data_IF_794354426690
#
_entry.id   IF_794354426690
#
_cell.length_a   1.000
_cell.length_b   1.000
_cell.length_c   1.000
_cell.angle_alpha   90.00
_cell.angle_beta   90.00
_cell.angle_gamma   90.00
#
_symmetry.space_group_name_H-M   'P 1'
#
loop_
_entity.id
_entity.type
_entity.pdbx_description
1 polymer ?
#
# COMPACT_ATOMS: atom_id res chain seq x y z
N UNK A 1 2.98 11.27 5.75
CA UNK A 1 3.17 10.40 6.76
C UNK A 1 2.18 9.62 7.38
N UNK A 2 2.86 8.39 7.33
CA UNK A 2 1.88 6.87 7.25
C UNK A 2 1.91 6.62 8.58
N UNK A 3 0.96 5.46 8.91
CA UNK A 3 0.87 5.11 9.83
C UNK A 3 2.38 4.45 11.39
N UNK A 4 2.76 3.42 10.02
CA UNK A 4 3.82 2.78 10.53
C UNK A 4 5.03 3.82 9.73
N UNK A 5 5.28 3.84 8.85
CA UNK A 5 6.20 4.40 7.97
C UNK A 5 6.18 5.99 7.66
N UNK A 6 6.75 6.67 7.89
CA UNK A 6 7.15 7.80 7.24
C UNK A 6 7.92 8.15 5.81
N UNK A 7 7.67 8.77 4.82
CA UNK A 7 8.69 8.61 4.05
C UNK A 7 8.83 10.04 3.37
N UNK A 8 9.96 10.29 3.45
CA UNK A 8 10.31 11.57 3.23
C UNK A 8 11.28 11.49 2.02
N UNK A 9 11.40 13.43 1.49
CA UNK A 9 12.01 13.22 0.59
C UNK A 9 12.62 14.89 0.84
N UNK A 10 14.00 15.34 1.07
CA UNK A 10 15.03 15.79 1.51
C UNK A 10 14.87 16.83 0.62
N UNK A 11 15.00 17.84 -0.14
CA UNK A 11 14.75 18.65 -1.27
C UNK A 11 16.17 19.43 -1.73
N UNK A 12 16.95 19.70 -0.21
CA UNK A 12 18.50 20.41 -0.78
C UNK A 12 19.19 19.19 -0.96
N UNK A 13 19.15 17.62 -0.26
CA UNK A 13 19.50 16.55 -1.22
C UNK A 13 19.11 15.89 -2.02
N UNK A 14 18.37 16.04 -2.46
CA UNK A 14 17.61 15.28 -3.92
C UNK A 14 17.00 13.82 -3.06
N UNK A 15 17.32 13.55 -1.45
CA UNK A 15 17.36 12.20 -1.29
C UNK A 15 16.06 11.80 -0.73
N UNK A 16 16.13 10.41 -1.05
CA UNK A 16 14.55 10.14 -0.09
C UNK A 16 14.71 8.91 0.51
N UNK A 17 13.68 9.10 2.22
CA UNK A 17 14.09 8.06 2.67
C UNK A 17 12.75 7.45 3.46
N UNK A 18 13.05 6.45 4.26
CA UNK A 18 11.85 5.86 5.08
C UNK A 18 12.58 5.48 6.46
N UNK A 19 11.57 6.29 7.57
CA UNK A 19 11.58 5.87 8.73
C UNK A 19 10.76 5.55 9.31
N UNK A 20 10.86 5.03 10.41
CA UNK A 20 9.08 4.70 11.29
C UNK A 20 8.75 5.75 11.83
N UNK A 21 7.68 5.50 11.87
CA UNK A 21 6.51 7.30 11.78
C UNK A 21 6.85 7.39 13.59
N UNK A 22 7.33 6.14 14.51
CA UNK A 22 7.61 6.61 15.76
C UNK A 22 8.81 7.54 15.61
N UNK A 23 9.50 7.21 14.83
CA UNK A 23 11.26 7.93 15.25
C UNK A 23 11.11 9.26 14.30
N UNK A 24 10.22 9.95 13.76
CA UNK A 24 9.99 11.24 13.78
C UNK A 24 9.79 12.05 14.82
N UNK A 25 11.21 12.56 15.27
CA UNK A 25 11.02 14.13 16.02
C UNK A 25 9.80 14.88 16.11
N UNK A 26 9.23 15.06 17.56
CA UNK A 26 8.33 15.92 17.77
C UNK A 26 8.73 17.39 17.22
N UNK A 27 10.21 17.59 17.63
CA UNK A 27 10.27 18.88 17.29
C UNK A 27 10.76 19.63 15.72
N UNK A 28 10.77 18.22 14.97
CA UNK A 28 10.78 18.62 13.43
C UNK A 28 9.84 18.58 12.60
N UNK A 29 9.58 19.84 12.22
CA UNK A 29 8.78 19.58 10.97
C UNK A 29 9.00 19.71 9.69
N UNK A 30 7.96 19.33 8.69
CA UNK A 30 8.23 19.15 6.90
C UNK A 30 7.39 20.25 6.85
N UNK A 31 7.89 21.00 5.57
CA UNK A 31 7.60 22.00 5.00
C UNK A 31 6.04 21.70 4.31
N UNK A 32 5.93 20.47 3.73
CA UNK A 32 5.15 19.90 3.24
C UNK A 32 4.48 18.69 3.55
N UNK A 33 3.30 18.17 3.89
CA UNK A 33 3.32 16.54 4.71
C UNK A 33 1.60 16.25 4.30
N UNK A 34 1.27 14.55 4.27
CA UNK A 34 0.88 13.86 3.85
C UNK A 34 -0.02 12.91 4.57
N UNK A 35 -1.07 12.31 4.63
CA UNK A 35 -1.28 11.63 5.63
C UNK A 35 -1.66 11.18 7.47
N UNK A 36 -1.69 10.57 7.47
CA UNK A 36 -3.00 10.52 9.65
C UNK A 36 -1.71 10.87 10.50
N UNK A 37 -0.51 10.75 10.54
CA UNK A 37 0.51 11.66 11.08
C UNK A 37 1.07 13.00 10.73
N UNK A 38 0.25 13.54 9.98
CA UNK A 38 0.85 14.79 9.25
C UNK A 38 0.63 16.23 10.24
N UNK A 39 -0.80 15.97 11.22
CA UNK A 39 -1.20 17.22 11.81
C UNK A 39 -0.29 17.61 13.07
N UNK A 40 -0.46 18.71 13.15
CA UNK A 40 0.77 19.32 13.70
C UNK A 40 2.69 19.59 13.67
N UNK A 41 2.76 18.23 12.32
CA UNK A 41 4.41 17.96 12.01
C UNK A 41 4.44 18.35 11.25
N UNK A 42 3.91 19.48 9.92
CA UNK A 42 4.47 19.89 8.67
C UNK A 42 3.27 21.50 8.71
N UNK A 43 4.34 22.39 8.38
CA UNK A 43 3.62 23.79 7.27
C UNK A 43 2.21 23.48 6.92
N UNK A 44 2.14 22.72 5.87
CA UNK A 44 1.22 22.73 4.88
C UNK A 44 0.74 21.23 4.90
N UNK A 45 -0.46 21.03 5.49
CA UNK A 45 -0.96 19.72 5.07
C UNK A 45 -2.11 19.73 3.97
N UNK A 46 -1.62 18.64 2.93
CA UNK A 46 -2.42 18.24 1.87
C UNK A 46 -3.22 17.33 2.06
N UNK A 47 -3.96 17.14 1.22
CA UNK A 47 -4.94 15.78 1.17
C UNK A 47 -4.31 14.63 1.02
N UNK A 48 -4.67 13.20 1.13
CA UNK A 48 -3.64 12.47 0.58
C UNK A 48 -4.29 11.71 -0.83
N UNK A 49 -5.53 11.72 -0.76
CA UNK A 49 -5.97 11.18 -1.82
C UNK A 49 -5.65 11.95 -2.83
N UNK A 50 -5.28 13.35 -3.15
CA UNK A 50 -5.16 14.46 -3.88
C UNK A 50 -3.66 14.07 -4.76
N UNK A 51 -2.79 14.03 -3.35
CA UNK A 51 -1.50 13.86 -3.57
C UNK A 51 -0.69 12.85 -4.36
N UNK A 52 -2.07 11.93 -3.96
CA UNK A 52 -2.35 10.24 -4.78
C UNK A 52 -2.11 10.53 -6.34
N UNK A 53 -3.31 11.18 -5.99
CA UNK A 53 -3.89 11.61 -8.30
C UNK A 53 -2.63 11.92 -8.65
N UNK A 54 -2.05 13.29 -8.06
CA UNK A 54 -0.83 13.55 -8.44
C UNK A 54 0.34 12.91 -9.42
N UNK A 55 0.73 12.60 -7.88
CA UNK A 55 1.41 11.29 -8.37
C UNK A 55 1.57 10.42 -8.81
N UNK A 56 0.34 9.81 -9.45
CA UNK A 56 0.07 8.81 -10.04
C UNK A 56 -0.02 9.68 -11.35
N UNK A 57 -0.43 10.49 -11.55
CA UNK A 57 -0.57 10.82 -13.14
C UNK A 57 1.31 11.43 -13.58
N UNK A 58 1.64 12.14 -12.84
CA UNK A 58 3.05 11.90 -12.87
C UNK A 58 3.98 10.95 -13.42
N UNK A 59 3.51 10.09 -12.91
CA UNK A 59 4.53 8.91 -12.73
C UNK A 59 4.25 7.47 -14.04
N UNK A 60 2.60 7.55 -14.42
CA UNK A 60 2.33 7.16 -15.01
C UNK A 60 1.81 7.26 -16.46
N UNK A 61 2.30 7.03 -17.69
CA UNK A 61 1.96 7.85 -19.03
C UNK A 61 0.80 7.48 -19.59
N UNK A 62 -0.08 6.02 -19.57
CA UNK A 62 -0.37 5.73 -19.91
C UNK A 62 -2.22 6.71 -19.60
N UNK A 63 -3.32 6.97 -20.53
CA UNK A 63 -4.13 7.56 -19.99
C UNK A 63 -5.26 7.16 -19.61
N UNK A 64 -5.46 5.93 -19.32
CA UNK A 64 -6.61 5.42 -18.37
C UNK A 64 -5.62 4.28 -17.74
N UNK A 65 -5.80 4.27 -16.46
CA UNK A 65 -5.15 3.18 -15.15
C UNK A 65 -6.30 3.74 -14.20
N UNK A 66 -5.51 2.53 -13.35
CA UNK A 66 -5.87 2.46 -12.07
C UNK A 66 -4.80 2.33 -10.71
N UNK A 67 -4.78 3.01 -10.04
CA UNK A 67 -3.27 3.12 -9.43
C UNK A 67 -4.32 2.91 -7.71
N UNK A 68 -3.35 1.65 -7.29
CA UNK A 68 -4.21 1.03 -5.98
C UNK A 68 -2.85 1.88 -4.78
N UNK A 69 -3.10 2.28 -3.81
CA UNK A 69 -2.38 2.16 -2.75
C UNK A 69 -2.39 1.77 -1.65
N UNK A 70 -1.52 0.71 -1.24
CA UNK A 70 -1.56 -0.30 -0.08
C UNK A 70 -1.16 0.06 1.21
N UNK A 71 -1.62 0.93 2.11
CA UNK A 71 -1.16 1.23 3.55
C UNK A 71 -0.98 0.00 4.43
N UNK A 72 0.20 0.50 5.73
CA UNK A 72 -0.56 -0.55 6.94
C UNK A 72 -1.82 -0.55 7.02
N UNK A 73 -2.77 0.57 6.94
CA UNK A 73 -3.79 0.43 7.72
C UNK A 73 -5.14 0.40 6.80
N UNK A 74 -4.67 1.01 5.83
CA UNK A 74 -5.81 1.76 4.52
C UNK A 74 -5.45 1.12 3.40
N UNK A 75 -6.42 1.27 2.85
CA UNK A 75 -6.18 0.98 0.71
C UNK A 75 -6.61 2.32 0.47
N UNK A 76 -6.22 2.99 -0.61
CA UNK A 76 -6.56 3.90 -1.59
C UNK A 76 -6.41 3.41 -2.88
N UNK A 77 -7.36 4.05 -3.96
CA UNK A 77 -7.80 3.65 -5.27
C UNK A 77 -7.84 5.72 -6.12
N UNK A 78 -7.15 5.43 -7.30
CA UNK A 78 -7.51 7.07 -7.59
C UNK A 78 -7.47 5.84 -9.21
N UNK A 79 -8.62 6.71 -10.10
CA UNK A 79 -8.82 5.95 -11.43
C UNK A 79 -8.83 7.25 -12.42
N UNK A 80 -7.82 7.02 -13.17
CA UNK A 80 -8.46 8.16 -14.89
C UNK A 80 -8.33 7.45 -15.69
N UNK A 81 -9.30 8.18 -16.67
CA UNK A 81 -10.05 7.48 -17.69
C UNK A 81 -9.83 8.65 -18.97
N UNK A 82 -8.71 8.60 -19.98
CA UNK A 82 -8.63 9.60 -21.60
C UNK A 82 -7.95 10.56 -20.49
N UNK A 83 -7.10 10.45 -19.70
CA UNK A 83 -5.67 11.54 -19.20
C UNK A 83 -6.89 12.16 -18.43
N UNK A 84 -7.91 12.10 -17.90
CA UNK A 84 -9.11 12.70 -16.76
C UNK A 84 -9.06 12.20 -15.60
N UNK A 85 -9.39 12.35 -14.65
CA UNK A 85 -9.42 12.17 -13.12
C UNK A 85 -10.93 11.75 -13.00
N UNK A 86 -11.16 10.68 -12.73
CA UNK A 86 -12.43 9.94 -12.57
C UNK A 86 -13.28 10.00 -11.30
N UNK A 87 -12.02 9.65 -10.14
CA UNK A 87 -12.31 9.43 -8.87
C UNK A 87 -11.64 8.80 -8.32
N UNK A 88 -11.75 8.62 -6.86
CA UNK A 88 -10.80 8.10 -6.19
C UNK A 88 -11.91 6.84 -5.00
N UNK A 89 -11.56 5.72 -4.26
CA UNK A 89 -11.74 5.26 -3.34
C UNK A 89 -10.85 5.45 -2.35
N UNK A 90 -11.42 4.89 -1.12
CA UNK A 90 -10.92 4.81 0.42
C UNK A 90 -11.33 3.89 1.10
N UNK A 91 -10.87 2.51 1.34
CA UNK A 91 -11.16 1.80 2.43
C UNK A 91 -10.06 1.99 3.40
N UNK A 92 -10.92 2.14 4.44
CA UNK A 92 -10.03 2.04 5.82
C UNK A 92 -10.63 1.84 6.80
N UNK A 93 -11.66 0.79 6.56
CA UNK A 93 -12.52 -0.38 7.63
C UNK A 93 -12.40 -1.87 7.09
N UNK A 94 -12.82 -2.36 6.31
CA UNK A 94 -12.87 -4.19 6.34
C UNK A 94 -12.11 -3.70 4.43
N UNK A 95 -11.26 -4.70 4.82
CA UNK A 95 -10.18 -5.46 3.72
C UNK A 95 -8.74 -4.27 3.97
N UNK A 96 -9.10 -3.56 4.54
CA UNK A 96 -7.70 -2.60 5.23
C UNK A 96 -6.80 -3.12 6.21
N UNK A 97 -5.65 -2.78 6.64
CA UNK A 97 -4.92 -3.66 7.77
C UNK A 97 -4.01 -4.34 6.62
N UNK A 98 -3.83 -4.46 4.94
CA UNK A 98 -3.33 -5.63 4.45
C UNK A 98 -1.72 -5.40 4.62
N UNK A 99 -0.64 -4.14 4.53
CA UNK A 99 0.46 -3.92 4.57
C UNK A 99 0.74 -4.66 6.40
N UNK A 100 -0.28 -3.93 7.42
CA UNK A 100 0.27 -4.54 8.64
C UNK A 100 0.37 -5.72 8.77
N UNK A 101 -0.77 -6.46 8.34
CA UNK A 101 -0.88 -7.62 8.92
C UNK A 101 0.53 -9.01 8.16
N UNK A 102 0.59 -8.27 6.85
CA UNK A 102 1.58 -8.92 5.89
C UNK A 102 3.22 -9.09 6.72
N UNK A 103 3.74 -7.53 7.50
CA UNK A 103 4.66 -7.52 7.98
C UNK A 103 4.47 -8.40 9.54
N UNK A 104 3.21 -8.08 10.06
CA UNK A 104 3.10 -8.59 10.94
C UNK A 104 3.37 -10.07 11.14
N UNK A 105 2.98 -10.99 10.10
CA UNK A 105 2.99 -12.44 9.79
C UNK A 105 4.62 -12.70 9.51
N UNK A 106 4.64 -11.83 8.32
CA UNK A 106 6.43 -12.28 8.25
C UNK A 106 7.47 -11.99 9.70
N UNK A 107 7.19 -11.24 9.99
CA UNK A 107 8.39 -11.23 11.29
C UNK A 107 7.96 -11.91 12.61
N UNK A 108 6.54 -12.42 12.59
CA UNK A 108 6.06 -13.66 13.37
C UNK A 108 6.51 -14.95 13.38
N UNK A 109 6.28 -15.60 11.57
CA UNK A 109 6.92 -16.67 11.74
C UNK A 109 7.98 -16.61 10.58
N UNK A 110 9.14 -15.48 11.14
CA UNK A 110 10.21 -15.64 10.17
C UNK A 110 10.10 -16.07 8.56
N UNK A 111 9.27 -15.03 7.84
CA UNK A 111 8.69 -15.10 6.48
C UNK A 111 9.60 -14.48 5.52
N UNK A 112 10.48 -15.42 4.25
CA UNK A 112 10.84 -14.49 3.77
C UNK A 112 10.31 -14.61 2.02
N UNK A 113 9.04 -13.55 1.99
CA UNK A 113 7.92 -13.51 0.93
C UNK A 113 8.37 -13.63 -0.55
N UNK A 114 9.91 -13.67 -0.90
CA UNK A 114 10.52 -13.89 -2.11
C UNK A 114 10.64 -15.29 -2.07
N UNK A 115 10.99 -16.35 -1.30
CA UNK A 115 11.03 -17.63 -0.99
C UNK A 115 9.70 -18.38 -1.49
N UNK A 116 8.56 -17.61 -1.15
CA UNK A 116 7.17 -18.61 -0.81
C UNK A 116 6.41 -18.57 -2.19
N UNK A 117 6.18 -19.48 -2.75
CA UNK A 117 4.97 -19.60 -4.03
C UNK A 117 3.78 -19.23 -3.71
N UNK A 118 3.19 -19.24 -4.72
CA UNK A 118 1.80 -18.25 -4.70
C UNK A 118 0.76 -19.57 -4.62
N UNK A 119 -0.15 -19.41 -3.51
CA UNK A 119 -0.90 -20.45 -3.47
C UNK A 119 -1.62 -20.43 -4.45
N UNK A 120 -2.60 -21.52 -4.95
CA UNK A 120 -3.49 -22.04 -5.66
C UNK A 120 -4.46 -21.97 -5.44
N UNK A 121 -5.29 -22.17 -4.12
CA UNK A 121 -6.19 -21.81 -3.13
C UNK A 121 -5.47 -20.19 -2.31
N UNK A 122 -7.13 -19.53 -2.31
CA UNK A 122 -7.36 -18.63 -1.48
C UNK A 122 -7.89 -18.65 -0.46
N UNK A 123 -7.28 -18.27 0.75
CA UNK A 123 -8.42 -18.26 2.14
C UNK A 123 -9.84 -16.59 2.06
N UNK A 124 -11.26 -17.41 2.24
CA UNK A 124 -12.21 -16.70 2.17
C UNK A 124 -12.29 -15.58 3.34
N UNK A 125 -11.29 -14.81 2.95
CA UNK A 125 -11.03 -13.49 4.35
C UNK A 125 -11.73 -12.53 3.80
N UNK A 126 -12.43 -11.60 4.88
CA UNK A 126 -12.86 -10.54 4.94
C UNK A 126 -11.60 -9.38 4.86
N UNK A 127 -10.93 -9.26 5.83
CA UNK A 127 -9.77 -8.25 6.16
C UNK A 127 -8.59 -9.02 6.76
N UNK A 128 -7.29 -8.41 6.82
CA UNK A 128 -6.10 -8.65 7.05
C UNK A 128 -6.47 -8.88 8.76
N UNK A 129 -7.20 -8.37 9.99
CA UNK A 129 -7.23 -8.89 10.81
C UNK A 129 -7.97 -10.15 11.28
N UNK A 130 -9.40 -10.01 10.65
CA UNK A 130 -10.46 -10.59 10.69
C UNK A 130 -10.18 -12.14 9.90
N UNK A 131 -8.96 -12.12 8.90
CA UNK A 131 -8.61 -13.54 8.38
C UNK A 131 -7.38 -14.23 8.96
N UNK A 132 -6.89 -13.49 10.15
CA UNK A 132 -6.01 -14.36 10.72
C UNK A 132 -6.67 -15.69 11.41
N UNK A 133 -7.77 -15.34 11.88
CA UNK A 133 -8.46 -16.75 12.34
C UNK A 133 -8.29 -18.05 11.23
N UNK A 134 -9.05 -17.63 10.53
CA UNK A 134 -8.72 -18.53 9.13
C UNK A 134 -7.24 -19.43 9.14
N UNK A 135 -6.47 -18.19 9.26
CA UNK A 135 -4.95 -18.49 8.87
C UNK A 135 -4.43 -19.51 9.83
N UNK A 136 -4.77 -18.98 10.93
CA UNK A 136 -4.39 -19.82 12.83
C UNK A 136 -5.04 -21.22 12.17
N UNK A 137 -6.55 -21.65 12.27
CA UNK A 137 -7.25 -22.86 11.56
C UNK A 137 -6.84 -23.54 10.88
N UNK A 138 -6.22 -23.14 9.61
CA UNK A 138 -5.44 -23.89 8.25
C UNK A 138 -3.80 -24.66 8.89
N UNK A 139 -3.04 -23.25 9.71
CA UNK A 139 -1.92 -24.11 10.29
C UNK A 139 -2.05 -25.28 11.44
N UNK A 140 -3.61 -25.16 12.54
CA UNK A 140 -3.66 -26.24 13.28
C UNK A 140 -4.38 -27.52 12.42
N UNK A 141 -4.72 -27.24 11.06
CA UNK A 141 -5.09 -28.30 10.38
C UNK A 141 -4.07 -29.24 9.87
N UNK A 142 -2.48 -28.77 9.68
CA UNK A 142 -1.75 -29.01 9.72
C UNK A 142 -1.17 -28.54 8.77
N UNK A 143 -1.51 -27.37 7.96
CA UNK A 143 -1.15 -26.95 6.61
C UNK A 143 0.38 -26.05 6.89
N UNK A 144 0.97 -26.06 6.29
CA UNK A 144 2.81 -24.89 6.89
C UNK A 144 2.60 -23.84 6.65
N UNK A 145 2.99 -22.97 7.52
CA UNK A 145 3.20 -21.78 7.93
C UNK A 145 3.02 -20.68 6.78
N UNK A 146 3.95 -21.06 5.63
CA UNK A 146 4.23 -20.42 4.35
C UNK A 146 3.16 -20.53 3.67
N UNK A 147 2.82 -21.93 3.43
CA UNK A 147 1.61 -22.06 2.65
C UNK A 147 0.26 -21.49 3.00
N UNK A 148 -0.11 -21.48 4.20
CA UNK A 148 -1.57 -20.56 4.61
C UNK A 148 -1.17 -19.12 4.56
N UNK A 149 0.08 -18.40 5.01
CA UNK A 149 0.32 -17.66 4.51
C UNK A 149 0.06 -17.02 2.96
N UNK A 150 0.74 -17.70 2.21
CA UNK A 150 0.66 -17.56 0.68
C UNK A 150 -0.98 -17.63 0.19
N UNK A 151 -2.13 -18.29 1.20
CA UNK A 151 -3.52 -18.58 0.80
C UNK A 151 -3.48 -17.16 1.54
N UNK A 152 -3.71 -16.37 2.29
CA UNK A 152 -4.20 -15.36 2.95
C UNK A 152 -4.18 -14.35 2.37
N UNK A 153 -2.66 -14.18 1.81
CA UNK A 153 -2.27 -12.61 1.16
C UNK A 153 -2.74 -12.92 -0.54
N UNK A 154 -3.53 -14.11 -0.79
CA UNK A 154 -3.56 -14.16 -2.48
C UNK A 154 -5.16 -13.66 -1.90
N UNK A 155 -5.78 -14.12 -0.50
CA UNK A 155 -7.13 -13.71 -0.26
C UNK A 155 -7.17 -12.18 0.02
N UNK A 156 -6.15 -11.41 0.17
CA UNK A 156 -5.99 -9.80 0.69
C UNK A 156 -5.86 -9.24 -0.92
N UNK A 157 -5.10 -10.31 -1.77
CA UNK A 157 -5.00 -9.28 -3.09
C UNK A 157 -5.90 -9.39 -3.89
N UNK A 158 -6.91 -10.46 -3.91
CA UNK A 158 -8.31 -10.77 -4.71
C UNK A 158 -9.11 -9.66 -4.02
N UNK A 159 -9.17 -9.51 -2.70
CA UNK A 159 -10.02 -8.29 -2.15
C UNK A 159 -9.72 -6.30 -2.47
N UNK A 160 -8.67 -7.15 -2.61
CA UNK A 160 -7.62 -5.39 -3.43
C UNK A 160 -8.22 -5.30 -4.89
N UNK A 161 -8.45 -6.30 -5.28
CA UNK A 161 -8.51 -6.90 -6.83
C UNK A 161 -10.39 -5.99 -6.99
N UNK A 162 -10.61 -6.60 -6.16
CA UNK A 162 -12.43 -6.21 -6.14
C UNK A 162 -12.35 -5.07 -5.84
N UNK A 163 -12.04 -4.37 -4.90
CA UNK A 163 -11.65 -2.55 -4.69
C UNK A 163 -11.83 -2.26 -5.38
N UNK A 164 -10.81 -2.41 -6.53
CA UNK A 164 -10.49 -1.79 -7.61
C UNK A 164 -10.81 -1.76 -9.16
N UNK A 165 -12.48 -2.20 -8.94
CA UNK A 165 -13.53 -2.78 -9.50
C UNK A 165 -13.25 -3.94 -10.75
N UNK A 166 -12.18 -4.51 -10.25
CA UNK A 166 -11.81 -6.09 -11.27
C UNK A 166 -10.72 -5.65 -12.18
N UNK A 167 -10.45 -4.37 -12.00
CA UNK A 167 -9.12 -3.91 -13.74
C UNK A 167 -8.25 -4.78 -13.85
N UNK A 168 -8.64 -4.90 -15.31
CA UNK A 168 -7.56 -5.52 -15.66
C UNK A 168 -5.91 -5.71 -15.80
N UNK A 169 -5.41 -4.55 -15.36
CA UNK A 169 -4.38 -3.93 -15.04
C UNK A 169 -4.20 -3.14 -13.95
N UNK A 170 -3.49 -2.97 -12.77
CA UNK A 170 -3.23 -2.36 -12.07
C UNK A 170 -1.87 -1.67 -11.99
N UNK A 171 -1.62 -0.26 -11.66
CA UNK A 171 -0.90 0.21 -10.97
C UNK A 171 -0.42 0.10 -9.37
N UNK A 172 0.31 -0.44 -8.81
CA UNK A 172 0.31 -0.28 -7.40
C UNK A 172 1.81 0.51 -6.18
N UNK A 173 1.03 0.71 -5.34
CA UNK A 173 1.95 1.84 -4.64
C UNK A 173 1.67 1.71 -3.25
N UNK A 174 2.53 2.23 -2.25
CA UNK A 174 2.98 1.77 -1.03
C UNK A 174 3.42 0.67 0.00
N UNK A 175 3.74 0.39 1.30
CA UNK A 175 4.23 -0.51 1.78
C UNK A 175 4.78 -1.91 0.95
N UNK A 176 3.40 -3.00 0.45
CA UNK A 176 4.02 -4.14 0.11
C UNK A 176 4.19 -3.65 -1.42
N UNK A 177 3.94 -2.82 -2.37
CA UNK A 177 4.21 -2.53 -3.58
C UNK A 177 5.37 -3.46 -4.26
N UNK A 178 6.70 -3.98 -3.17
CA UNK A 178 8.03 -4.62 -3.53
C UNK A 178 8.05 -5.78 -3.64
N UNK A 179 6.77 -6.11 -2.67
CA UNK A 179 6.36 -8.07 -1.62
C UNK A 179 6.16 -8.63 -3.29
N UNK A 180 6.86 -9.54 -3.53
CA UNK A 180 6.80 -10.84 -4.63
C UNK A 180 5.76 -11.55 -5.00
N UNK A 181 5.74 -12.30 -3.20
CA UNK A 181 4.28 -13.12 -3.40
C UNK A 181 2.91 -11.69 -2.94
N UNK A 182 2.52 -10.86 -2.89
CA UNK A 182 1.53 -10.39 -3.04
C UNK A 182 1.23 -9.76 -4.32
N UNK A 183 2.38 -9.24 -4.84
CA UNK A 183 2.15 -8.91 -6.77
C UNK A 183 1.76 -9.92 -6.65
N UNK A 184 2.14 -11.18 -7.26
CA UNK A 184 2.02 -12.18 -8.07
C UNK A 184 0.70 -13.11 -7.50
N UNK A 185 -0.02 -12.31 -6.45
CA UNK A 185 -1.18 -13.07 -6.09
C UNK A 185 -2.20 -12.24 -6.03
N UNK A 186 -2.22 -11.48 -7.04
CA UNK A 186 -3.12 -11.02 -7.93
C UNK A 186 -4.09 -11.59 -8.77
N UNK A 187 -5.17 -11.45 -9.46
CA UNK A 187 -5.74 -12.12 -10.56
C UNK A 187 -5.66 -11.38 -11.73
N UNK A 188 -4.84 -10.16 -12.04
CA UNK A 188 -4.52 -9.38 -12.81
C UNK A 188 -3.17 -8.79 -13.31
N UNK A 189 -2.96 -8.60 -14.28
CA UNK A 189 -1.44 -7.79 -14.32
C UNK A 189 -1.16 -6.24 -13.19
N UNK A 190 -0.01 -6.75 -12.75
CA UNK A 190 0.58 -5.49 -11.62
C UNK A 190 1.92 -4.69 -12.05
N UNK A 191 1.44 -3.69 -11.74
CA UNK A 191 2.72 -2.59 -12.52
C UNK A 191 2.87 -2.35 -10.86
N UNK A 192 4.29 -2.46 -10.25
CA UNK A 192 4.21 -1.42 -8.95
C UNK A 192 5.11 -0.36 -8.99
N UNK A 193 4.71 0.69 -8.54
CA UNK A 193 5.65 2.18 -8.89
C UNK A 193 6.46 2.15 -7.59
N UNK A 194 6.43 1.52 -6.66
CA UNK A 194 7.51 1.82 -5.39
C UNK A 194 6.58 3.02 -4.58
N UNK A 195 7.25 3.02 -3.16
CA UNK A 195 6.75 3.26 -1.94
C UNK A 195 6.61 5.04 -1.95
N UNK A 196 7.05 5.35 -3.15
CA UNK A 196 7.20 7.39 -3.11
C UNK A 196 6.42 7.64 -3.71
N UNK A 197 4.99 7.38 -4.27
CA UNK A 197 4.17 8.06 -4.87
C UNK A 197 3.95 9.37 -4.88
N UNK A 198 3.17 8.90 -3.63
CA UNK A 198 2.56 10.30 -2.92
C UNK A 198 3.85 11.32 -2.80
N UNK A 199 4.81 11.53 -2.11
CA UNK A 199 6.16 12.60 -2.49
C UNK A 199 6.38 13.23 -3.59
N UNK A 200 6.24 12.15 -5.04
CA UNK A 200 5.81 12.95 -6.06
C UNK A 200 4.94 13.33 -6.69
N UNK A 201 3.98 13.49 -5.92
CA UNK A 201 2.67 14.30 -5.70
C UNK A 201 2.72 15.77 -4.77
N UNK A 202 3.74 15.63 -3.39
CA UNK A 202 4.01 16.42 -2.90
C UNK A 202 4.83 17.38 -3.31
N UNK A 203 5.84 17.20 -4.15
CA UNK A 203 6.62 18.07 -5.07
C UNK A 203 6.06 18.92 -5.85
N UNK A 204 4.59 19.17 -5.87
CA UNK A 204 3.71 19.66 -6.93
C UNK A 204 3.38 21.22 -5.82
N UNK A 205 3.79 21.17 -4.85
CA UNK A 205 3.69 22.18 -3.36
C UNK A 205 5.04 22.59 -2.79
N UNK A 206 6.13 21.76 -3.34
CA UNK A 206 7.13 22.67 -3.41
C UNK A 206 7.69 24.12 -4.65
N UNK A 207 7.89 24.95 -3.58
CA UNK A 207 8.60 26.08 -4.89
C UNK A 207 9.45 25.64 -4.75
N UNK A 208 9.49 24.87 -6.12
CA UNK A 208 10.91 24.19 -6.68
C UNK A 208 10.74 25.03 -8.56
#
# INVERSE_FOLDING_TARGET
MGTQYTKIFDSLSGEYSIIRSTDWLSEKKADVACGHNCKHRTEIEVNELVVLAKGAQKLIKEPSFVLVDVGSRDIKSVTFKDGEYIGCDWNYMCGAMAGFTIELLGNYFNIDYNSIEVAQERLPIMCGVLGMGELFDRISDGILPERAIAMFVKGLAKNIHDFSNKSSKLYLSGGVCENRLFIKSFPCEVVPLGRFVQIEGLKNYLEI
#
